data_IF_611285463118
#
_entry.id   IF_611285463118
#
_cell.length_a   1.000
_cell.length_b   1.000
_cell.length_c   1.000
_cell.angle_alpha   90.00
_cell.angle_beta   90.00
_cell.angle_gamma   90.00
#
_symmetry.space_group_name_H-M   'P 1'
#
loop_
_entity.id
_entity.type
_entity.pdbx_description
1 polymer ?
#
# COMPACT_ATOMS: atom_id res chain seq x y z
N UNK A 1 -2.74 12.36 -9.07
CA UNK A 1 -1.70 13.64 -9.08
C UNK A 1 -1.88 15.54 -9.55
N UNK A 2 -3.03 15.45 -10.04
CA UNK A 2 -3.90 16.81 -10.14
C UNK A 2 -4.11 17.25 -8.74
N UNK A 3 -4.50 16.64 -7.81
CA UNK A 3 -5.08 16.93 -5.91
C UNK A 3 -3.43 17.08 -5.85
N UNK A 4 -2.85 16.33 -5.96
CA UNK A 4 -1.15 16.46 -5.32
C UNK A 4 -0.46 17.89 -5.80
N UNK A 5 -0.63 18.21 -7.12
CA UNK A 5 0.26 19.55 -7.53
C UNK A 5 -0.88 20.52 -7.18
N UNK A 6 -1.79 20.65 -6.77
CA UNK A 6 -3.15 21.20 -6.17
C UNK A 6 -2.80 22.18 -5.30
N UNK A 7 -2.60 20.14 -4.71
CA UNK A 7 -2.11 20.76 -2.97
C UNK A 7 -0.76 21.60 -2.43
N UNK A 8 0.37 21.09 -3.67
CA UNK A 8 1.22 21.80 -3.29
C UNK A 8 1.74 22.70 -3.90
N UNK A 9 0.66 23.20 -5.11
CA UNK A 9 0.63 25.07 -5.46
C UNK A 9 -0.32 25.76 -4.51
N UNK A 10 -1.55 24.88 -3.71
CA UNK A 10 -1.99 25.73 -2.31
C UNK A 10 -1.35 26.13 -1.24
N UNK A 11 -0.26 25.22 -1.17
CA UNK A 11 1.07 25.80 -0.07
C UNK A 11 2.34 26.66 -0.85
N UNK A 12 2.46 26.97 -1.98
CA UNK A 12 3.05 28.05 -2.55
C UNK A 12 4.52 27.49 -3.37
N UNK A 13 4.25 25.87 -3.65
CA UNK A 13 5.27 24.89 -3.94
C UNK A 13 4.83 24.79 -5.84
N UNK A 14 5.75 24.66 -6.45
CA UNK A 14 6.08 23.77 -7.42
C UNK A 14 6.90 22.42 -7.42
N UNK A 15 6.28 21.92 -8.89
CA UNK A 15 7.31 20.64 -8.98
C UNK A 15 8.74 20.80 -9.18
N UNK A 16 8.89 21.64 -10.18
CA UNK A 16 9.93 22.17 -10.72
C UNK A 16 11.34 22.49 -9.68
N UNK A 17 10.42 23.39 -8.20
CA UNK A 17 11.23 23.72 -7.03
C UNK A 17 11.47 22.52 -6.40
N UNK A 18 10.97 21.45 -6.56
CA UNK A 18 11.01 20.26 -5.62
C UNK A 18 12.68 19.72 -6.61
N UNK A 19 12.70 20.28 -8.16
CA UNK A 19 13.72 19.45 -8.57
C UNK A 19 14.62 20.31 -8.93
N UNK A 20 14.69 21.80 -8.47
CA UNK A 20 16.17 22.48 -8.89
C UNK A 20 16.54 22.98 -7.67
N UNK A 21 16.29 23.09 -6.55
CA UNK A 21 15.59 23.51 -5.37
C UNK A 21 16.91 22.97 -4.09
N UNK A 22 17.84 23.32 -3.86
CA UNK A 22 18.73 22.36 -2.73
C UNK A 22 18.03 22.06 -1.16
N UNK A 23 16.92 23.20 -1.27
CA UNK A 23 16.87 22.88 0.45
C UNK A 23 15.77 22.36 0.11
N UNK A 24 14.80 21.77 -0.95
CA UNK A 24 13.90 20.59 -1.32
C UNK A 24 14.43 19.74 -1.71
N UNK A 25 15.72 19.32 -1.76
CA UNK A 25 15.80 18.31 -2.21
C UNK A 25 15.81 17.17 -1.38
N UNK A 26 16.00 17.69 -0.16
CA UNK A 26 16.15 16.86 1.59
C UNK A 26 14.70 16.11 1.16
N UNK A 27 13.55 16.49 0.99
CA UNK A 27 11.93 16.15 1.07
C UNK A 27 12.39 15.12 -0.35
N UNK A 28 12.75 15.05 -1.59
CA UNK A 28 12.45 13.66 -2.85
C UNK A 28 13.95 13.19 -2.25
N UNK A 29 14.85 13.32 -0.91
CA UNK A 29 15.77 12.25 -0.87
C UNK A 29 14.61 11.14 0.47
N UNK A 30 13.99 12.09 1.21
CA UNK A 30 12.54 11.16 1.92
C UNK A 30 11.86 10.14 0.81
N UNK A 31 11.61 11.11 0.14
CA UNK A 31 10.14 10.23 -1.05
C UNK A 31 11.10 9.39 -1.65
N UNK A 32 12.50 9.27 -1.79
CA UNK A 32 13.34 8.37 -2.65
C UNK A 32 13.74 6.96 -1.03
N UNK A 33 13.42 6.85 -0.43
CA UNK A 33 14.07 6.54 1.18
C UNK A 33 12.82 5.71 1.31
N UNK A 34 11.31 6.19 1.43
CA UNK A 34 10.71 5.95 1.45
C UNK A 34 9.91 4.55 0.81
N UNK A 35 10.05 4.83 -0.93
CA UNK A 35 9.75 3.55 -2.12
C UNK A 35 10.89 2.66 -1.76
N UNK A 36 12.44 2.85 -1.49
CA UNK A 36 13.11 2.03 -1.18
C UNK A 36 12.99 1.39 0.12
N UNK A 37 12.50 2.04 1.48
CA UNK A 37 12.08 0.83 2.26
C UNK A 37 10.52 0.13 2.18
N UNK A 38 10.11 0.50 1.73
CA UNK A 38 8.81 -0.10 0.82
C UNK A 38 8.89 -1.26 -0.09
N UNK A 39 9.92 -1.08 -1.25
CA UNK A 39 10.44 -2.00 -1.99
C UNK A 39 11.31 -3.22 -0.90
N UNK A 40 11.81 -3.01 0.22
CA UNK A 40 12.44 -4.27 0.93
C UNK A 40 11.62 -4.40 2.39
N UNK A 41 10.05 -4.42 1.85
CA UNK A 41 8.85 -4.69 2.43
C UNK A 41 9.06 -3.79 4.11
N UNK A 42 9.74 -2.96 4.33
CA UNK A 42 9.72 -1.90 5.60
C UNK A 42 8.71 -0.88 5.62
N UNK A 43 8.33 -0.41 6.76
CA UNK A 43 7.20 0.72 7.05
C UNK A 43 8.40 1.90 6.84
N UNK A 44 8.17 2.57 6.18
CA UNK A 44 8.68 4.22 6.55
C UNK A 44 8.58 4.97 7.52
N UNK A 45 8.62 4.75 8.56
CA UNK A 45 8.17 5.82 10.00
C UNK A 45 9.33 6.79 10.63
N UNK A 46 9.77 7.86 9.72
CA UNK A 46 9.85 9.47 10.46
C UNK A 46 9.06 10.26 11.43
N UNK A 47 9.70 10.74 11.80
CA UNK A 47 8.83 12.02 12.83
C UNK A 47 7.58 12.60 11.85
N UNK A 48 6.39 12.13 12.33
CA UNK A 48 5.30 12.93 11.41
C UNK A 48 5.16 14.57 11.27
N UNK A 49 5.73 15.04 10.45
CA UNK A 49 5.86 16.60 10.44
C UNK A 49 5.54 16.90 8.71
N UNK A 50 5.48 17.89 8.67
CA UNK A 50 4.76 18.96 6.89
C UNK A 50 5.58 18.09 5.83
N UNK A 51 7.39 17.62 6.33
CA UNK A 51 7.71 17.12 5.16
C UNK A 51 7.49 15.84 4.64
N UNK A 52 6.52 15.19 5.45
CA UNK A 52 5.77 13.66 5.59
C UNK A 52 4.87 13.59 4.12
N UNK A 53 3.92 14.70 4.55
CA UNK A 53 3.23 15.16 3.42
C UNK A 53 3.72 15.09 2.16
N UNK A 54 4.76 16.31 1.81
CA UNK A 54 5.66 16.35 0.92
C UNK A 54 6.11 15.04 0.69
N UNK A 55 7.22 14.27 1.18
CA UNK A 55 7.78 13.15 1.04
C UNK A 55 6.95 11.94 0.03
N UNK A 56 5.57 11.98 0.77
CA UNK A 56 4.70 11.40 -0.02
C UNK A 56 4.04 11.18 -1.15
N UNK A 57 3.50 12.35 -1.62
CA UNK A 57 3.03 13.16 -2.48
C UNK A 57 4.49 13.42 -3.78
N UNK A 58 5.19 13.58 -3.83
CA UNK A 58 6.90 13.21 -4.36
C UNK A 58 7.02 11.89 -4.95
N UNK A 59 7.25 11.15 -3.38
CA UNK A 59 7.14 9.54 -3.85
C UNK A 59 6.06 9.12 -4.74
N UNK A 60 4.55 9.17 -5.12
CA UNK A 60 4.06 9.36 -5.75
C UNK A 60 4.19 9.83 -6.94
N UNK A 61 5.03 10.69 -7.37
CA UNK A 61 5.21 11.33 -8.91
C UNK A 61 6.21 10.75 -9.09
N UNK A 62 7.46 10.35 -8.53
CA UNK A 62 8.56 9.51 -8.80
C UNK A 62 8.29 8.20 -9.08
N UNK A 63 7.04 7.36 -8.55
CA UNK A 63 6.59 6.24 -8.59
C UNK A 63 6.25 6.18 -10.29
N UNK A 64 5.31 7.40 -10.23
CA UNK A 64 4.76 7.54 -11.68
C UNK A 64 5.56 7.29 -12.63
N UNK A 65 6.34 8.01 -12.31
CA UNK A 65 7.52 8.41 -13.44
C UNK A 65 8.44 7.51 -13.67
N UNK A 66 8.73 6.24 -12.85
CA UNK A 66 9.00 5.42 -13.08
C UNK A 66 8.79 4.31 -13.91
N UNK A 67 7.21 4.10 -13.73
CA UNK A 67 6.46 3.27 -14.49
C UNK A 67 6.45 1.84 -13.78
N UNK A 68 7.21 1.72 -12.72
CA UNK A 68 7.48 0.46 -12.06
C UNK A 68 6.55 -0.13 -11.45
N UNK A 69 5.66 -0.98 -12.16
CA UNK A 69 4.35 -1.45 -11.37
C UNK A 69 4.45 -2.51 -10.23
N UNK A 70 5.43 -3.08 -10.01
CA UNK A 70 6.62 -3.66 -8.89
C UNK A 70 6.60 -2.71 -7.40
N UNK A 71 6.94 -1.49 -7.78
CA UNK A 71 7.58 -0.86 -7.08
C UNK A 71 6.22 0.09 -6.51
N UNK A 72 5.08 0.27 -7.44
CA UNK A 72 4.19 0.92 -6.96
C UNK A 72 3.14 -0.10 -5.91
N UNK A 73 3.41 -1.55 -6.23
CA UNK A 73 2.15 -2.34 -5.38
C UNK A 73 3.17 -2.08 -4.23
N UNK A 74 4.18 -2.48 -3.95
CA UNK A 74 5.06 -2.67 -2.27
C UNK A 74 4.62 -1.08 -1.55
N UNK A 75 5.09 -0.37 -2.17
CA UNK A 75 4.91 1.33 -1.97
C UNK A 75 3.24 1.13 -1.28
N UNK A 76 2.22 1.35 -2.42
CA UNK A 76 1.14 0.75 -1.41
C UNK A 76 0.12 -0.04 -0.62
N UNK A 77 1.19 -1.41 -0.33
CA UNK A 77 1.24 -2.09 0.58
C UNK A 77 1.64 -1.59 1.91
N UNK A 78 2.69 -1.34 1.72
CA UNK A 78 3.48 -0.30 3.04
C UNK A 78 2.94 0.73 3.50
N UNK A 79 2.21 1.58 2.80
CA UNK A 79 1.70 2.69 3.49
C UNK A 79 0.09 2.41 4.00
N UNK A 80 -0.47 1.21 3.28
CA UNK A 80 -1.59 0.83 4.20
C UNK A 80 -0.99 0.41 5.48
N UNK A 81 -0.33 -0.35 5.42
CA UNK A 81 0.35 -0.85 6.82
C UNK A 81 0.72 0.24 7.73
N UNK A 82 1.02 1.44 7.11
CA UNK A 82 1.85 2.96 7.70
C UNK A 82 0.21 3.29 8.19
N UNK A 83 -0.62 3.95 7.35
CA UNK A 83 -2.16 4.04 8.00
C UNK A 83 -2.82 3.58 8.69
N UNK A 84 -2.68 2.39 8.62
CA UNK A 84 -3.54 1.17 9.53
C UNK A 84 -2.97 1.35 10.94
N UNK A 85 -1.36 1.51 11.45
CA UNK A 85 -1.03 2.25 12.41
C UNK A 85 -1.55 3.59 12.77
N UNK A 86 -2.05 4.20 12.03
CA UNK A 86 -2.06 5.64 12.64
C UNK A 86 -3.46 5.46 13.32
N UNK A 87 -4.32 5.51 12.07
CA UNK A 87 -5.91 5.25 12.05
C UNK A 87 -6.33 4.26 13.55
N UNK A 88 -5.64 3.24 14.06
CA UNK A 88 -5.49 1.84 15.23
C UNK A 88 -5.38 3.16 16.45
N UNK A 89 -4.15 3.94 16.25
CA UNK A 89 -4.21 4.84 17.31
C UNK A 89 -5.08 5.85 17.56
N UNK A 90 -5.55 6.38 16.54
CA UNK A 90 -6.60 7.58 16.75
C UNK A 90 -7.96 7.09 17.03
N UNK A 91 -8.31 5.46 16.63
CA UNK A 91 -9.69 5.12 17.31
C UNK A 91 -9.06 4.03 18.94
N UNK A 92 -7.97 4.96 19.35
CA UNK A 92 -7.53 4.41 21.13
C UNK A 92 -7.28 5.72 21.22
N UNK A 93 -7.14 6.71 20.78
CA UNK A 93 -6.93 7.77 22.00
C UNK A 93 -8.29 8.63 22.13
N UNK A 94 -8.59 7.93 23.98
CA UNK A 94 -10.07 8.27 24.45
C UNK A 94 -9.76 9.94 24.89
N UNK A 95 -8.86 10.32 24.87
CA UNK A 95 -8.71 12.06 24.97
C UNK A 95 -8.97 12.54 24.19
N UNK A 96 -9.07 12.26 23.34
CA UNK A 96 -9.12 13.08 21.40
C UNK A 96 -9.93 12.60 20.68
N UNK A 97 -11.47 12.59 21.35
CA UNK A 97 -12.86 12.16 20.40
C UNK A 97 -12.31 13.27 19.42
N UNK A 98 -12.30 13.99 18.59
CA UNK A 98 -12.12 14.67 17.43
C UNK A 98 -11.20 13.58 16.37
N UNK A 99 -10.49 13.29 16.97
CA UNK A 99 -9.37 12.28 16.40
C UNK A 99 -10.02 10.98 15.60
N UNK A 100 -10.86 10.41 16.42
CA UNK A 100 -11.74 8.91 16.53
C UNK A 100 -12.96 9.09 15.70
N UNK A 101 -13.70 10.59 15.63
CA UNK A 101 -15.08 11.06 14.98
C UNK A 101 -14.26 11.28 13.55
N UNK A 102 -12.89 11.46 13.13
CA UNK A 102 -12.26 11.66 12.01
C UNK A 102 -11.86 10.45 11.35
N UNK A 103 -11.41 9.42 12.03
CA UNK A 103 -11.23 8.30 11.71
C UNK A 103 -12.34 7.08 11.35
N UNK A 104 -13.49 7.48 12.19
CA UNK A 104 -14.82 7.02 11.98
C UNK A 104 -14.87 7.52 10.33
N UNK A 105 -14.83 9.13 10.51
CA UNK A 105 -15.37 9.62 9.06
C UNK A 105 -14.61 9.19 7.97
N UNK A 106 -13.17 9.14 7.71
CA UNK A 106 -12.39 8.78 6.77
C UNK A 106 -12.79 6.80 6.56
N UNK A 107 -12.72 5.84 7.48
CA UNK A 107 -13.49 4.89 7.03
C UNK A 107 -14.58 4.57 6.29
N UNK A 108 -15.79 5.05 6.74
CA UNK A 108 -16.85 5.58 5.95
C UNK A 108 -16.86 6.27 4.86
N UNK A 109 -15.73 7.21 4.68
CA UNK A 109 -16.37 8.11 3.36
C UNK A 109 -15.99 7.63 2.41
N UNK A 110 -14.36 7.01 3.00
CA UNK A 110 -13.41 6.34 1.70
C UNK A 110 -13.81 5.16 1.16
N UNK A 111 -13.95 4.20 2.27
CA UNK A 111 -14.07 2.37 2.37
C UNK A 111 -15.31 2.74 1.98
N UNK A 112 -16.97 3.34 2.08
CA UNK A 112 -18.07 3.13 2.34
C UNK A 112 -18.43 1.72 3.28
N UNK A 113 -17.84 1.70 4.02
CA UNK A 113 -17.83 1.11 5.53
C UNK A 113 -18.80 1.93 6.88
N UNK A 114 -20.10 0.99 6.87
CA UNK A 114 -20.96 2.01 8.06
C UNK A 114 -20.80 1.36 9.55
N UNK A 115 -19.12 2.13 9.93
CA UNK A 115 -18.94 1.85 11.56
C UNK A 115 -19.60 2.94 12.50
N UNK A 116 -20.27 2.09 13.19
CA UNK A 116 -20.13 2.87 14.26
C UNK A 116 -19.74 2.41 15.42
N UNK A 117 -19.63 3.59 16.32
CA UNK A 117 -18.86 2.77 17.99
C UNK A 117 -20.01 2.31 18.85
N UNK A 118 -19.61 0.92 19.39
CA UNK A 118 -20.68 0.67 20.49
C UNK A 118 -19.69 0.26 21.64
N UNK A 119 -19.42 1.25 22.92
CA UNK A 119 -18.96 1.05 24.18
C UNK A 119 -17.56 1.39 23.57
N UNK A 120 -16.44 -0.16 23.72
CA UNK A 120 -15.24 -0.38 23.78
C UNK A 120 -15.04 -1.40 21.82
N UNK A 121 -16.42 -1.38 21.17
CA UNK A 121 -16.39 -2.18 20.03
C UNK A 121 -16.25 -1.45 18.80
N UNK A 122 -16.53 -1.54 17.74
CA UNK A 122 -17.05 -1.21 16.64
C UNK A 122 -17.64 -2.13 16.03
N UNK A 123 -19.12 -1.47 15.59
CA UNK A 123 -19.82 -2.34 15.16
C UNK A 123 -20.35 -1.95 13.38
N UNK A 124 -20.17 -3.18 12.36
CA UNK A 124 -20.58 -2.84 11.14
C UNK A 124 -21.71 -3.97 10.65
N UNK A 125 -22.32 -3.65 9.90
CA UNK A 125 -23.12 -4.50 9.18
C UNK A 125 -22.58 -5.57 8.56
N UNK A 126 -23.53 -6.72 8.73
CA UNK A 126 -23.42 -8.17 8.24
C UNK A 126 -22.78 -7.81 6.39
N UNK A 127 -23.54 -7.01 5.84
CA UNK A 127 -22.92 -6.96 4.15
C UNK A 127 -21.75 -6.55 4.07
N UNK A 128 -21.50 -5.29 4.83
CA UNK A 128 -20.05 -4.53 4.62
C UNK A 128 -18.97 -5.38 5.28
N UNK A 129 -19.35 -5.95 6.44
CA UNK A 129 -18.57 -7.12 6.89
C UNK A 129 -17.62 -8.11 5.91
N UNK A 130 -18.69 -8.77 5.43
CA UNK A 130 -19.01 -9.56 4.09
C UNK A 130 -18.15 -9.24 3.27
N UNK A 131 -18.37 -8.35 2.51
CA UNK A 131 -17.18 -7.31 1.49
C UNK A 131 -16.47 -7.35 1.53
N UNK A 132 -15.84 -6.81 2.99
CA UNK A 132 -14.46 -6.36 2.85
C UNK A 132 -13.95 -8.00 3.82
N UNK A 133 -14.35 -9.30 4.34
CA UNK A 133 -13.64 -10.00 4.81
C UNK A 133 -13.32 -10.93 4.09
N UNK A 134 -14.06 -11.14 2.74
CA UNK A 134 -14.00 -12.16 1.75
C UNK A 134 -12.44 -12.34 1.39
N UNK A 135 -11.38 -11.57 1.40
CA UNK A 135 -10.19 -12.00 0.94
C UNK A 135 -9.25 -12.80 2.87
N UNK A 136 -9.95 -12.60 3.63
CA UNK A 136 -9.19 -12.61 5.06
C UNK A 136 -9.53 -15.03 4.68
N UNK A 137 -8.57 -15.55 5.14
CA UNK A 137 -8.46 -17.10 5.07
C UNK A 137 -7.98 -17.32 6.53
N UNK A 138 -7.90 -16.46 7.20
CA UNK A 138 -8.22 -17.28 8.67
C UNK A 138 -9.33 -17.15 10.09
N UNK A 139 -9.89 -18.08 10.65
CA UNK A 139 -10.87 -19.17 11.12
C UNK A 139 -11.60 -17.19 11.72
N UNK A 140 -10.32 -16.71 12.25
CA UNK A 140 -11.41 -15.73 13.05
C UNK A 140 -12.09 -14.87 12.15
N UNK A 141 -11.71 -14.69 11.11
CA UNK A 141 -12.39 -13.68 9.96
C UNK A 141 -13.70 -14.64 9.35
N UNK A 142 -14.11 -15.59 9.60
CA UNK A 142 -15.27 -16.34 9.58
C UNK A 142 -16.09 -15.59 9.96
N UNK A 143 -17.25 -15.29 9.56
CA UNK A 143 -18.75 -14.93 10.03
C UNK A 143 -18.91 -15.80 10.98
N UNK A 144 -18.92 -17.32 11.30
CA UNK A 144 -19.74 -18.17 11.98
C UNK A 144 -19.01 -17.96 13.55
N UNK A 145 -17.60 -17.91 13.30
CA UNK A 145 -16.80 -17.17 14.57
C UNK A 145 -16.77 -15.61 14.99
N UNK A 146 -18.04 -15.07 14.84
CA UNK A 146 -17.70 -13.69 14.83
C UNK A 146 -19.00 -12.92 15.71
N UNK A 147 -18.83 -12.54 17.18
CA UNK A 147 -20.05 -11.72 17.24
C UNK A 147 -21.38 -11.35 16.51
N UNK A 148 -22.11 -11.28 16.84
CA UNK A 148 -23.04 -11.29 15.64
C UNK A 148 -24.60 -10.89 16.69
N UNK A 149 -24.99 -9.53 16.53
CA UNK A 149 -26.14 -9.26 17.09
C UNK A 149 -26.76 -7.98 16.24
N UNK A 150 -28.54 -8.46 16.61
CA UNK A 150 -29.16 -7.49 15.53
C UNK A 150 -28.69 -7.46 14.18
N UNK A 151 -27.98 -8.05 13.68
CA UNK A 151 -27.50 -7.72 11.90
C UNK A 151 -26.08 -7.03 11.76
N UNK A 152 -25.56 -6.71 13.20
CA UNK A 152 -24.22 -5.94 13.29
C UNK A 152 -23.05 -7.27 13.63
N UNK A 153 -22.20 -6.82 12.82
CA UNK A 153 -20.58 -7.55 13.25
C UNK A 153 -20.05 -6.37 14.39
N UNK A 154 -19.66 -7.31 15.63
CA UNK A 154 -18.77 -6.41 16.57
C UNK A 154 -17.36 -6.75 16.47
N UNK A 155 -16.23 -5.89 16.37
CA UNK A 155 -15.10 -5.76 15.74
C UNK A 155 -14.04 -4.99 17.42
N UNK A 156 -13.19 -5.30 17.13
CA UNK A 156 -11.69 -4.90 17.58
C UNK A 156 -11.63 -3.45 16.86
N UNK A 157 -10.99 -2.41 17.93
CA UNK A 157 -9.75 -1.38 16.94
C UNK A 157 -9.63 -1.74 15.97
N UNK A 158 -8.25 -2.79 16.42
CA UNK A 158 -7.22 -3.75 15.88
C UNK A 158 -8.43 -4.28 14.17
N UNK A 159 -9.13 -4.57 14.97
CA UNK A 159 -9.80 -5.72 13.40
C UNK A 159 -10.71 -4.74 12.64
N UNK A 160 -11.10 -3.54 12.91
CA UNK A 160 -11.96 -2.83 12.43
C UNK A 160 -11.24 -1.82 11.50
N UNK A 161 -10.34 -1.56 11.64
CA UNK A 161 -8.76 -0.95 10.59
C UNK A 161 -7.87 -2.27 9.82
N UNK A 162 -7.68 -3.46 10.13
CA UNK A 162 -7.08 -4.31 9.24
C UNK A 162 -8.24 -4.68 8.22
N UNK A 163 -9.46 -4.69 8.83
CA UNK A 163 -10.29 -4.65 7.61
C UNK A 163 -10.39 -4.08 5.96
N UNK A 164 -10.25 -2.72 6.79
CA UNK A 164 -9.95 -1.80 5.45
C UNK A 164 -8.34 -1.87 4.87
N UNK A 165 -7.91 -2.26 5.62
CA UNK A 165 -6.34 -2.30 4.87
C UNK A 165 -5.86 -2.68 3.69
N UNK A 166 -6.47 -3.36 3.24
CA UNK A 166 -6.27 -3.71 1.64
C UNK A 166 -7.29 -2.68 0.92
N UNK A 167 -8.42 -2.49 0.94
CA UNK A 167 -9.03 -1.81 0.34
C UNK A 167 -8.21 0.06 0.21
N UNK A 168 -7.35 0.02 1.50
CA UNK A 168 -6.40 1.39 1.68
C UNK A 168 -5.24 1.36 0.46
N UNK A 169 -5.03 0.24 0.76
CA UNK A 169 -3.43 -0.03 -0.53
C UNK A 169 -3.91 -0.69 -1.93
N UNK A 170 -4.87 -0.84 -2.23
CA UNK A 170 -5.94 -0.74 -3.32
C UNK A 170 -6.30 0.97 -4.10
N UNK A 171 -6.93 1.84 -3.12
CA UNK A 171 -7.12 3.00 -3.44
C UNK A 171 -5.84 3.73 -3.38
N UNK A 172 -4.87 3.36 -2.89
CA UNK A 172 -3.42 4.02 -3.10
C UNK A 172 -2.64 3.99 -4.22
N UNK A 173 -2.66 2.46 -5.12
CA UNK A 173 -2.90 1.86 -6.50
C UNK A 173 -3.01 2.36 -7.66
N UNK A 174 -4.45 2.46 -7.28
CA UNK A 174 -5.11 2.97 -8.75
C UNK A 174 -5.11 4.05 -8.79
N UNK A 175 -5.25 5.33 -7.69
CA UNK A 175 -4.83 6.95 -7.58
C UNK A 175 -3.43 7.00 -8.63
N UNK A 176 -2.31 6.28 -7.55
CA UNK A 176 -1.05 6.50 -8.87
C UNK A 176 -0.73 5.70 -10.00
N UNK A 177 -1.54 4.61 -10.36
CA UNK A 177 -1.81 4.72 -11.90
C UNK A 177 -2.70 4.95 -12.89
N UNK A 178 -3.92 5.64 -12.38
CA UNK A 178 -4.54 6.61 -13.13
C UNK A 178 -4.44 7.91 -13.44
N UNK A 179 -3.59 8.40 -12.55
CA UNK A 179 -2.82 9.70 -12.35
C UNK A 179 -2.36 9.99 -13.55
N UNK A 180 -1.94 11.37 -14.58
CA UNK A 180 -1.31 11.29 -15.81
C UNK A 180 0.09 11.47 -15.20
N UNK A 181 1.23 10.98 -16.13
CA UNK A 181 2.21 11.02 -15.87
C UNK A 181 3.22 12.81 -16.17
N UNK A 182 3.52 12.88 -14.91
CA UNK A 182 4.33 14.44 -15.19
C UNK A 182 5.17 14.50 -16.12
N UNK A 183 5.79 15.81 -16.11
CA UNK A 183 7.03 16.11 -17.34
C UNK A 183 8.01 15.50 -16.12
N UNK A 184 9.47 15.35 -16.79
CA UNK A 184 10.21 14.52 -16.07
C UNK A 184 11.26 15.80 -16.06
N UNK A 185 11.37 16.45 -14.54
CA UNK A 185 12.08 17.31 -14.75
C UNK A 185 13.63 16.63 -14.38
N UNK A 186 15.10 17.15 -14.77
CA UNK A 186 16.24 16.94 -15.14
C UNK A 186 16.44 16.43 -12.99
N UNK A 187 16.20 17.36 -12.22
CA UNK A 187 16.29 16.81 -11.11
C UNK A 187 15.48 15.93 -10.42
N UNK A 188 14.75 15.08 -11.11
CA UNK A 188 14.14 13.73 -10.56
C UNK A 188 14.85 12.49 -11.65
N UNK A 189 15.82 12.82 -12.45
CA UNK A 189 15.87 11.85 -13.34
C UNK A 189 17.23 10.60 -12.67
N UNK A 190 17.79 11.05 -11.62
CA UNK A 190 18.53 10.03 -11.20
C UNK A 190 17.85 9.38 -9.89
N UNK A 191 16.93 9.91 -9.52
CA UNK A 191 16.03 9.15 -8.44
C UNK A 191 14.96 8.26 -9.10
N UNK A 192 14.78 8.48 -10.55
CA UNK A 192 13.45 7.51 -11.26
C UNK A 192 14.38 6.50 -11.78
N UNK A 193 15.79 6.99 -12.48
CA UNK A 193 16.66 5.70 -12.95
C UNK A 193 17.39 4.52 -11.59
N UNK A 194 17.63 5.59 -10.60
CA UNK A 194 18.07 4.64 -9.53
C UNK A 194 16.13 3.47 -8.89
N UNK A 195 15.26 4.04 -9.45
CA UNK A 195 14.05 3.55 -8.99
C UNK A 195 13.82 1.84 -9.81
N UNK A 196 14.19 2.69 -11.32
CA UNK A 196 14.41 1.47 -12.01
C UNK A 196 15.02 0.50 -11.90
N UNK A 197 16.13 0.62 -11.50
CA UNK A 197 17.40 -0.41 -11.08
C UNK A 197 16.67 -1.07 -9.71
N UNK A 198 16.37 -0.65 -8.79
CA UNK A 198 15.96 -1.40 -7.60
C UNK A 198 14.64 -2.02 -8.19
N UNK A 199 13.43 -1.60 -8.79
CA UNK A 199 12.75 -2.72 -9.69
C UNK A 199 13.24 -3.68 -10.03
N UNK A 200 14.23 -3.74 -10.95
CA UNK A 200 14.97 -4.90 -11.47
C UNK A 200 15.47 -6.12 -10.40
N UNK A 201 15.99 -5.59 -9.18
CA UNK A 201 15.86 -6.51 -7.86
C UNK A 201 14.78 -7.51 -8.07
N UNK A 202 13.48 -6.83 -7.87
CA UNK A 202 12.64 -7.58 -7.83
C UNK A 202 11.32 -8.21 -8.69
N UNK A 203 12.21 -7.62 -9.95
CA UNK A 203 11.42 -8.17 -11.15
C UNK A 203 11.93 -9.93 -11.61
N UNK A 204 11.06 -10.67 -11.26
CA UNK A 204 11.81 -11.93 -11.97
C UNK A 204 11.60 -12.16 -13.26
N UNK A 205 13.51 -12.03 -13.65
CA UNK A 205 13.66 -12.68 -15.08
C UNK A 205 12.84 -13.99 -15.34
N UNK A 206 11.72 -14.77 -15.23
CA UNK A 206 11.27 -15.63 -15.36
C UNK A 206 10.72 -15.67 -16.75
N UNK A 207 12.12 -15.42 -17.63
CA UNK A 207 11.34 -16.02 -18.95
C UNK A 207 10.22 -16.63 -18.86
N UNK A 208 9.17 -16.06 -19.30
CA UNK A 208 7.35 -16.84 -19.20
C UNK A 208 7.54 -17.80 -20.16
N UNK A 209 8.16 -18.80 -20.21
CA UNK A 209 8.08 -19.98 -20.96
C UNK A 209 7.14 -20.61 -20.88
N UNK A 210 6.40 -20.95 -22.26
CA UNK A 210 5.37 -20.78 -23.02
C UNK A 210 4.94 -22.67 -22.61
N UNK A 211 5.78 -22.69 -21.60
CA UNK A 211 5.44 -24.16 -21.18
C UNK A 211 5.71 -24.43 -19.23
N UNK A 212 5.48 -23.31 -19.15
CA UNK A 212 5.45 -23.42 -17.78
C UNK A 212 3.66 -24.00 -17.22
N UNK A 213 3.75 -24.69 -16.37
CA UNK A 213 1.68 -25.19 -15.68
C UNK A 213 0.89 -23.74 -15.90
N UNK A 214 0.02 -24.15 -15.71
CA UNK A 214 -0.85 -22.94 -15.64
C UNK A 214 -0.85 -22.20 -14.41
N UNK A 215 -0.64 -22.97 -13.13
CA UNK A 215 -0.66 -23.06 -12.14
C UNK A 215 0.46 -22.16 -11.58
N UNK A 216 1.71 -22.21 -12.27
CA UNK A 216 2.89 -21.50 -12.16
C UNK A 216 2.78 -19.99 -12.60
N UNK A 217 2.21 -19.92 -14.02
CA UNK A 217 1.83 -18.71 -14.65
C UNK A 217 0.34 -18.10 -14.15
N UNK A 218 -0.38 -18.19 -13.07
CA UNK A 218 -1.37 -17.58 -12.92
C UNK A 218 -0.56 -16.85 -11.36
N UNK A 219 0.70 -18.07 -10.50
CA UNK A 219 0.79 -17.74 -9.28
C UNK A 219 2.27 -16.22 -9.65
N UNK A 220 3.07 -16.41 -10.96
CA UNK A 220 3.27 -15.15 -11.49
C UNK A 220 2.59 -13.96 -11.78
N UNK A 221 1.87 -14.32 -12.30
CA UNK A 221 0.59 -12.65 -12.82
C UNK A 221 -0.07 -12.07 -11.38
N UNK A 222 -0.21 -13.29 -10.39
CA UNK A 222 -0.83 -12.47 -9.61
C UNK A 222 0.65 -11.91 -8.51
N UNK A 223 1.43 -12.09 -8.60
CA UNK A 223 3.00 -11.53 -8.21
C UNK A 223 3.33 -10.15 -8.80
N UNK A 224 3.32 -9.94 -10.12
CA UNK A 224 3.28 -9.06 -10.85
C UNK A 224 2.22 -8.24 -11.00
N UNK A 225 0.96 -8.45 -10.43
CA UNK A 225 -0.23 -7.76 -10.71
C UNK A 225 -0.45 -7.35 -8.75
N UNK A 226 0.64 -7.62 -8.31
CA UNK A 226 0.84 -7.37 -6.65
C UNK A 226 0.03 -7.88 -6.10
N UNK A 227 -0.87 -9.03 -6.42
CA UNK A 227 -1.62 -9.84 -5.17
C UNK A 227 -0.90 -10.60 -4.27
N UNK A 228 -1.66 -10.42 -3.08
CA UNK A 228 -0.16 -11.67 -2.68
C UNK A 228 -0.48 -13.04 -2.40
N UNK A 229 -0.09 -13.86 -2.95
CA UNK A 229 -0.12 -14.92 -2.86
C UNK A 229 -0.25 -15.97 -1.53
N UNK A 230 -1.04 -17.55 -1.38
CA UNK A 230 -0.95 -17.76 -0.07
C UNK A 230 0.00 -18.28 0.37
N UNK A 231 0.42 -19.07 1.58
CA UNK A 231 1.75 -19.75 2.30
C UNK A 231 1.53 -21.24 0.81
N UNK A 232 0.79 -21.89 0.52
CA UNK A 232 0.37 -22.98 -0.36
C UNK A 232 1.14 -22.21 -1.82
N UNK A 233 0.66 -21.15 -2.51
CA UNK A 233 0.62 -20.54 -3.88
C UNK A 233 2.62 -19.91 -3.45
N UNK A 234 3.05 -19.32 -2.84
CA UNK A 234 4.20 -19.18 -2.49
C UNK A 234 5.17 -20.14 -2.51
N UNK A 235 4.81 -21.57 -1.63
CA UNK A 235 5.76 -22.68 -1.48
C UNK A 235 5.64 -23.16 -3.17
N UNK A 236 4.56 -23.42 -4.00
CA UNK A 236 4.69 -23.88 -4.99
C UNK A 236 5.71 -23.46 -5.63
N UNK A 237 5.50 -22.18 -5.86
CA UNK A 237 6.13 -21.70 -6.90
C UNK A 237 7.80 -21.37 -6.27
N UNK A 238 8.07 -21.21 -5.37
CA UNK A 238 9.05 -21.42 -4.90
C UNK A 238 9.68 -22.78 -5.38
N UNK A 239 9.35 -23.57 -4.31
CA UNK A 239 10.18 -25.16 -5.39
C UNK A 239 9.84 -25.29 -6.97
N UNK A 240 8.92 -24.96 -7.57
CA UNK A 240 9.38 -25.35 -9.29
C UNK A 240 10.57 -23.97 -9.61
N UNK A 241 10.78 -22.89 -8.64
CA UNK A 241 11.59 -22.35 -9.74
C UNK A 241 12.99 -22.69 -8.99
N UNK A 242 13.18 -23.13 -7.80
CA UNK A 242 14.18 -23.97 -7.30
C UNK A 242 14.61 -25.05 -8.62
N UNK A 243 13.54 -25.78 -8.97
CA UNK A 243 13.88 -27.06 -9.06
C UNK A 243 13.72 -26.73 -11.23
N UNK A 244 13.97 -24.97 -11.30
CA UNK A 244 14.32 -25.06 -12.70
C UNK A 244 16.01 -24.35 -12.72
N UNK A 245 16.45 -24.72 -11.39
CA UNK A 245 18.37 -24.37 -10.80
C UNK A 245 17.83 -22.67 -10.61
N UNK A 246 16.95 -21.99 -10.08
CA UNK A 246 17.34 -20.51 -9.72
C UNK A 246 17.50 -20.56 -8.39
N UNK A 247 18.64 -19.58 -7.93
CA UNK A 247 19.20 -19.33 -6.52
C UNK A 247 18.06 -18.79 -5.49
N UNK A 248 17.91 -19.10 -4.51
CA UNK A 248 17.68 -18.57 -3.06
C UNK A 248 17.56 -17.50 -3.22
N UNK A 249 18.48 -16.79 -3.38
CA UNK A 249 18.63 -15.13 -3.34
C UNK A 249 18.03 -14.75 -4.35
N UNK A 250 17.93 -15.17 -5.60
CA UNK A 250 16.57 -14.47 -6.39
C UNK A 250 15.68 -15.05 -6.76
N UNK A 251 14.97 -16.09 -5.64
CA UNK A 251 13.68 -16.30 -5.61
C UNK A 251 13.15 -15.52 -4.50
N UNK A 252 13.87 -15.39 -3.33
CA UNK A 252 13.67 -14.74 -2.03
C UNK A 252 13.09 -13.44 -2.17
N UNK A 253 13.48 -12.51 -2.56
CA UNK A 253 12.49 -11.10 -3.51
C UNK A 253 11.40 -11.05 -3.85
N UNK A 254 10.82 -12.17 -4.26
CA UNK A 254 9.48 -12.25 -4.96
C UNK A 254 8.52 -12.04 -3.76
N UNK A 255 8.90 -12.71 -2.77
CA UNK A 255 7.72 -12.55 -2.01
C UNK A 255 8.00 -11.80 -0.57
#
# INVERSE_FOLDING_TARGET
LAEAGKYLQDKGFTLEQFATDPDLQIIVDKAYERIESAANGKIYNPKFDNSDTFSFLIAIILLKLSGMNTLINRFSLAEARRAEKFLEKDLVDNSNKTSEELAIKIIRDIFSVSVKKDKNNFVIPISDYLRHAVNFHELEWKLVNRHVESGMVFLSRHETVRLIRRELGGYIRSRIRAANTPSLYKGFEDKVNRLVDLAKKFTVSVTVSTEYPPCIKHAIDALESGENLSHSGRFMLATFLLGRGQSIDEIAPLF
#
